data_IF_091158132011
#
_entry.id   IF_091158132011
#
_cell.length_a   1.000
_cell.length_b   1.000
_cell.length_c   1.000
_cell.angle_alpha   90.00
_cell.angle_beta   90.00
_cell.angle_gamma   90.00
#
_symmetry.space_group_name_H-M   'P 1'
#
loop_
_entity.id
_entity.type
_entity.pdbx_description
1 polymer ?
#
# COMPACT_ATOMS: atom_id res chain seq x y z
N UNK A 1 -27.52 12.40 -8.17
CA UNK A 1 -26.26 13.06 -7.39
C UNK A 1 -25.31 11.52 -7.25
N UNK A 2 -24.36 11.39 -7.83
CA UNK A 2 -23.24 10.06 -7.27
C UNK A 2 -22.99 10.82 -6.58
N UNK A 3 -22.94 10.21 -5.29
CA UNK A 3 -22.05 10.74 -4.06
C UNK A 3 -20.48 10.73 -4.17
N UNK A 4 -19.88 12.01 -4.08
CA UNK A 4 -18.49 12.03 -4.31
C UNK A 4 -17.33 11.30 -3.60
N UNK A 5 -16.68 9.68 -4.12
CA UNK A 5 -16.20 8.95 -3.71
C UNK A 5 -14.99 9.89 -2.85
N UNK A 6 -15.33 9.30 -1.18
CA UNK A 6 -13.98 9.70 -0.41
C UNK A 6 -12.49 8.86 -0.48
N UNK A 7 -11.63 9.61 -0.22
CA UNK A 7 -10.12 9.67 -0.68
C UNK A 7 -9.46 8.23 -0.41
N UNK A 8 -10.26 7.50 0.79
CA UNK A 8 -9.95 5.88 1.08
C UNK A 8 -10.80 5.13 -0.32
N UNK A 9 -12.31 5.49 -0.81
CA UNK A 9 -12.74 4.59 -1.62
C UNK A 9 -11.89 5.08 -2.76
N UNK A 10 -11.23 5.67 -3.25
CA UNK A 10 -10.74 5.91 -4.11
C UNK A 10 -9.35 5.31 -4.39
N UNK A 11 -8.75 5.42 -2.89
CA UNK A 11 -7.24 4.91 -2.65
C UNK A 11 -7.96 3.21 -2.82
N UNK A 12 -9.12 2.63 -2.76
CA UNK A 12 -9.22 1.19 -2.51
C UNK A 12 -9.82 0.61 -4.12
N UNK A 13 -10.19 1.20 -4.61
CA UNK A 13 -10.91 1.33 -6.05
C UNK A 13 -9.20 1.21 -6.77
N UNK A 14 -8.33 1.90 -6.59
CA UNK A 14 -6.96 2.35 -7.46
C UNK A 14 -6.53 1.04 -7.20
N UNK A 15 -6.47 0.45 -6.09
CA UNK A 15 -5.52 -0.51 -5.60
C UNK A 15 -6.01 -1.82 -6.17
N UNK A 16 -7.45 -1.91 -6.04
CA UNK A 16 -8.29 -3.20 -7.19
C UNK A 16 -7.86 -3.09 -8.10
N UNK A 17 -8.08 -1.81 -9.02
CA UNK A 17 -7.59 -1.98 -10.41
C UNK A 17 -6.23 -1.86 -10.76
N UNK A 18 -5.34 -1.72 -10.40
CA UNK A 18 -3.86 -2.20 -10.45
C UNK A 18 -3.47 -3.91 -10.55
N UNK A 19 -4.50 -4.10 -9.05
CA UNK A 19 -3.69 -5.36 -8.51
C UNK A 19 -5.12 -6.54 -9.84
N UNK A 20 -5.84 -6.25 -10.19
CA UNK A 20 -6.69 -6.80 -11.34
C UNK A 20 -6.08 -6.83 -12.80
N UNK A 21 -5.46 -5.68 -13.06
CA UNK A 21 -4.82 -5.52 -14.83
C UNK A 21 -3.52 -5.83 -14.32
N UNK A 22 -2.97 -6.18 -13.25
CA UNK A 22 -1.09 -7.07 -13.36
C UNK A 22 -1.30 -7.96 -12.87
N UNK A 23 -2.25 -8.52 -11.73
CA UNK A 23 -1.75 -9.87 -11.08
C UNK A 23 -3.11 -10.85 -11.27
N UNK A 24 -4.44 -10.79 -11.16
CA UNK A 24 -5.63 -11.48 -11.53
C UNK A 24 -6.31 -11.09 -10.68
N UNK A 25 -7.21 -11.27 -10.28
CA UNK A 25 -8.43 -10.74 -8.91
C UNK A 25 -8.21 -11.80 -7.73
N UNK A 26 -7.36 -12.80 -7.98
CA UNK A 26 -7.77 -13.82 -6.96
C UNK A 26 -6.31 -14.60 -6.69
N UNK A 27 -5.68 -13.62 -7.10
CA UNK A 27 -3.69 -13.65 -6.36
C UNK A 27 -3.56 -13.19 -5.40
N UNK A 28 -3.07 -13.82 -4.29
CA UNK A 28 -3.02 -13.36 -2.58
C UNK A 28 -2.05 -14.62 -2.43
N UNK A 29 -1.32 -14.40 -1.00
CA UNK A 29 -0.98 -12.82 -0.68
C UNK A 29 -0.28 -12.50 -1.90
N UNK A 30 -0.63 -11.23 -2.03
CA UNK A 30 0.25 -10.20 -3.15
C UNK A 30 1.87 -10.12 -3.02
N UNK A 31 2.48 -10.05 -3.80
CA UNK A 31 3.92 -9.51 -3.39
C UNK A 31 4.33 -8.34 -3.82
N UNK A 32 4.41 -7.16 -2.79
CA UNK A 32 4.03 -6.10 -3.63
C UNK A 32 5.43 -5.82 -4.13
N UNK A 33 6.59 -6.39 -3.82
CA UNK A 33 7.98 -6.06 -4.53
C UNK A 33 8.00 -6.72 -5.98
N UNK A 34 7.38 -7.84 -6.63
CA UNK A 34 6.39 -8.09 -7.75
C UNK A 34 5.67 -6.81 -8.75
N UNK A 35 4.60 -6.27 -7.45
CA UNK A 35 3.74 -5.49 -8.05
C UNK A 35 4.70 -4.43 -8.39
N UNK A 36 5.23 -3.88 -7.48
CA UNK A 36 6.19 -2.24 -8.12
C UNK A 36 7.09 -2.74 -9.06
N UNK A 37 7.42 -4.00 -9.76
CA UNK A 37 8.41 -4.07 -10.67
C UNK A 37 8.01 -3.80 -12.29
N UNK A 38 6.54 -4.91 -12.36
CA UNK A 38 5.26 -4.84 -12.69
C UNK A 38 4.84 -3.34 -13.26
N UNK A 39 4.98 -2.41 -12.12
CA UNK A 39 4.48 -0.75 -12.85
C UNK A 39 5.51 0.04 -12.99
N UNK A 40 6.85 -0.52 -13.41
CA UNK A 40 8.19 -0.07 -14.00
C UNK A 40 9.41 0.79 -12.57
N UNK A 41 8.70 0.35 -11.17
CA UNK A 41 9.54 0.27 -10.16
C UNK A 41 10.80 -0.29 -9.59
N UNK A 42 11.97 0.29 -9.40
CA UNK A 42 12.93 -0.69 -8.66
C UNK A 42 12.77 -0.80 -7.24
N UNK A 43 13.02 -1.59 -6.67
CA UNK A 43 12.79 -2.05 -5.09
C UNK A 43 14.34 -2.15 -4.78
N UNK A 44 14.69 -1.41 -3.43
CA UNK A 44 15.71 -2.06 -3.18
C UNK A 44 15.67 -2.10 -1.63
N UNK A 45 16.31 -2.86 -0.91
CA UNK A 45 16.44 -2.83 0.68
C UNK A 45 17.72 -2.07 1.06
N UNK A 46 17.72 -1.10 1.82
CA UNK A 46 18.65 -0.31 2.35
C UNK A 46 18.77 -0.01 3.79
N UNK A 47 20.07 0.56 4.13
CA UNK A 47 19.78 0.81 5.49
C UNK A 47 19.47 2.31 5.64
N UNK A 48 18.69 2.35 6.15
CA UNK A 48 17.98 4.16 6.46
C UNK A 48 17.80 3.81 8.19
N UNK A 49 17.87 5.41 8.46
CA UNK A 49 17.83 5.97 9.68
C UNK A 49 16.34 4.94 10.34
N UNK A 50 16.81 4.82 11.84
CA UNK A 50 15.72 4.46 12.27
C UNK A 50 14.32 4.88 12.46
N UNK A 51 13.97 6.15 12.14
CA UNK A 51 12.28 6.58 12.29
C UNK A 51 11.80 6.79 10.50
N UNK A 52 12.51 6.59 9.51
CA UNK A 52 12.01 6.15 8.01
C UNK A 52 12.08 4.47 7.50
N UNK A 53 10.92 4.13 7.47
CA UNK A 53 10.25 2.97 7.04
C UNK A 53 10.97 2.85 5.49
N UNK A 54 11.32 3.62 4.52
CA UNK A 54 11.16 3.65 3.29
C UNK A 54 11.10 4.82 2.57
N UNK A 55 10.86 5.09 1.24
CA UNK A 55 11.01 6.35 0.56
C UNK A 55 10.47 5.85 -0.68
N UNK A 56 9.90 6.59 -1.36
CA UNK A 56 9.62 6.64 -2.92
C UNK A 56 10.85 7.68 -3.96
N UNK A 57 11.13 7.58 -4.31
CA UNK A 57 12.31 8.29 -4.87
C UNK A 57 12.57 8.63 -6.84
N UNK A 58 12.53 9.17 -7.29
CA UNK A 58 13.05 9.62 -8.67
C UNK A 58 14.01 10.78 -8.89
N UNK A 59 14.76 10.85 -9.26
CA UNK A 59 16.08 11.85 -9.36
C UNK A 59 15.96 12.66 -10.64
N UNK A 60 15.30 12.26 -11.60
CA UNK A 60 15.37 12.90 -12.97
C UNK A 60 14.33 12.62 -13.72
N UNK A 61 14.46 12.83 -14.66
CA UNK A 61 13.40 12.59 -15.40
C UNK A 61 13.71 11.37 -16.38
N UNK A 62 14.69 10.50 -16.42
CA UNK A 62 15.20 9.92 -17.24
C UNK A 62 15.38 8.68 -16.53
N UNK A 63 15.55 9.23 -15.23
CA UNK A 63 15.95 7.63 -13.84
C UNK A 63 14.35 6.98 -13.70
N UNK A 64 14.43 5.53 -13.53
CA UNK A 64 13.21 5.15 -13.21
C UNK A 64 12.94 5.29 -11.60
N UNK A 65 11.46 5.64 -11.69
CA UNK A 65 11.29 5.70 -10.22
C UNK A 65 11.40 4.65 -9.05
N UNK A 66 12.15 5.00 -7.81
CA UNK A 66 12.72 3.79 -7.07
C UNK A 66 12.14 3.65 -5.96
N UNK A 67 11.70 2.17 -5.26
CA UNK A 67 11.93 2.33 -3.95
C UNK A 67 12.28 1.89 -2.82
N UNK A 68 12.95 2.42 -1.60
CA UNK A 68 13.57 2.21 -0.76
C UNK A 68 13.30 1.70 0.20
N UNK A 69 13.58 0.62 0.75
CA UNK A 69 12.61 -0.22 2.33
C UNK A 69 13.76 -0.47 3.51
N UNK A 70 13.35 0.43 4.37
CA UNK A 70 14.65 -0.18 5.56
C UNK A 70 14.92 -1.86 5.88
N UNK A 71 16.02 -1.88 5.61
CA UNK A 71 16.76 -3.75 6.12
C UNK A 71 16.35 -3.65 7.19
N UNK A 72 16.40 -3.20 8.19
CA UNK A 72 16.25 -3.44 9.26
C UNK A 72 15.13 -3.64 9.92
N UNK A 73 13.86 -3.04 9.53
CA UNK A 73 12.72 -3.81 9.67
C UNK A 73 12.66 -4.55 9.58
N UNK A 74 11.35 -5.94 9.81
CA UNK A 74 10.60 -6.71 9.82
C UNK A 74 9.74 -7.08 8.33
N UNK A 75 10.18 -8.31 7.66
CA UNK A 75 9.26 -8.88 6.72
C UNK A 75 7.95 -7.50 6.32
N UNK A 76 6.75 -8.20 7.66
CA UNK A 76 5.39 -8.01 7.41
C UNK A 76 5.70 -5.97 7.18
N UNK A 77 6.50 -5.54 8.17
CA UNK A 77 6.56 -4.13 8.05
C UNK A 77 7.07 -3.26 6.45
N UNK A 78 8.20 -4.17 6.25
CA UNK A 78 8.32 -3.96 4.91
C UNK A 78 7.40 -4.20 3.60
N UNK A 79 6.98 -5.09 3.44
CA UNK A 79 5.69 -5.50 2.81
C UNK A 79 4.64 -4.06 3.00
N UNK A 80 4.35 -3.80 3.84
CA UNK A 80 3.22 -2.46 3.92
C UNK A 80 3.85 -1.46 3.57
N UNK A 81 5.38 -1.30 4.15
CA UNK A 81 6.10 -0.09 3.78
C UNK A 81 6.17 -0.19 1.76
N UNK A 82 6.47 -0.90 1.29
CA UNK A 82 6.51 -1.17 -0.40
C UNK A 82 5.19 -0.84 -1.21
N UNK A 83 3.64 -1.63 -0.50
CA UNK A 83 2.73 -1.26 -0.78
C UNK A 83 2.32 -0.22 -0.23
N UNK A 84 2.54 0.63 0.18
CA UNK A 84 2.24 2.59 0.61
C UNK A 84 3.04 3.57 -0.78
N UNK A 85 3.98 2.91 -0.70
CA UNK A 85 5.12 3.59 -1.53
C UNK A 85 4.38 3.65 -3.60
N UNK A 86 4.01 2.43 -3.37
CA UNK A 86 3.70 1.92 -4.46
C UNK A 86 2.05 3.18 -4.32
N UNK A 87 1.12 3.08 -3.58
CA UNK A 87 0.04 3.61 -3.26
C UNK A 87 0.38 5.36 -3.78
N UNK A 88 1.49 5.97 -3.27
CA UNK A 88 2.01 7.30 -3.58
C UNK A 88 2.68 7.34 -5.08
N UNK A 89 3.29 6.54 -5.76
CA UNK A 89 3.55 6.59 -7.13
C UNK A 89 2.19 6.65 -8.10
N UNK A 90 1.24 5.46 -7.64
CA UNK A 90 -0.33 5.54 -8.45
C UNK A 90 -0.81 6.95 -8.59
N UNK A 91 -1.12 7.77 -7.07
CA UNK A 91 -1.71 9.04 -6.86
C UNK A 91 -1.06 9.57 -7.94
N UNK A 92 0.66 10.21 -8.00
CA UNK A 92 1.63 10.72 -8.95
C UNK A 92 0.95 10.41 -10.46
N UNK A 93 0.79 9.47 -10.91
CA UNK A 93 0.15 8.93 -12.24
C UNK A 93 -1.00 9.71 -12.53
N UNK A 94 -2.42 9.88 -11.42
CA UNK A 94 -3.50 10.33 -11.65
C UNK A 94 -3.73 11.63 -11.29
N UNK A 95 -2.86 12.54 -10.35
CA UNK A 95 -2.50 13.89 -10.58
C UNK A 95 -2.62 15.15 -11.97
N UNK A 96 -2.22 14.29 -12.85
CA UNK A 96 -1.70 15.18 -14.22
C UNK A 96 -0.86 15.84 -13.49
N UNK A 97 0.03 16.21 -12.61
CA UNK A 97 0.89 17.00 -12.53
C UNK A 97 1.78 17.67 -13.55
N UNK A 98 2.32 18.89 -13.88
CA UNK A 98 3.12 18.98 -15.12
C UNK A 98 4.35 18.31 -14.62
N UNK A 99 5.43 17.87 -15.92
CA UNK A 99 6.04 17.16 -15.84
C UNK A 99 7.69 18.19 -15.54
N UNK A 100 7.40 18.64 -14.83
CA UNK A 100 8.39 19.90 -13.65
C UNK A 100 8.30 19.25 -12.45
N UNK A 101 7.89 18.35 -12.02
CA UNK A 101 8.06 17.63 -10.88
C UNK A 101 8.62 16.51 -10.93
N UNK A 102 9.58 16.14 -11.88
CA UNK A 102 10.52 15.08 -12.44
C UNK A 102 11.23 14.29 -11.17
N UNK A 103 11.98 15.50 -10.24
CA UNK A 103 12.84 15.32 -8.76
C UNK A 103 11.51 15.04 -7.72
N UNK A 104 11.19 13.99 -6.98
CA UNK A 104 11.23 14.23 -5.71
C UNK A 104 11.50 12.56 -5.06
N UNK A 105 11.19 13.32 -3.77
CA UNK A 105 11.68 12.10 -2.36
C UNK A 105 10.42 12.26 -1.33
N UNK A 106 9.21 11.11 -1.25
CA UNK A 106 8.73 10.83 -0.32
C UNK A 106 9.37 9.97 0.66
N UNK A 107 9.04 10.11 1.91
CA UNK A 107 9.48 9.61 2.82
C UNK A 107 8.65 8.78 3.80
N UNK A 108 8.53 8.21 3.85
CA UNK A 108 7.72 7.67 5.15
C UNK A 108 8.49 7.33 6.29
N UNK A 109 8.35 8.33 7.35
CA UNK A 109 8.89 8.35 8.90
C UNK A 109 7.26 7.77 9.75
N UNK A 110 8.24 7.34 10.71
CA UNK A 110 7.32 6.66 12.06
C UNK A 110 7.08 8.09 12.97
N UNK A 111 6.99 9.72 12.33
CA UNK A 111 6.91 9.98 13.43
C UNK A 111 5.81 11.23 12.72
N UNK A 112 5.52 10.70 11.28
CA UNK A 112 4.35 11.52 10.90
C UNK A 112 3.08 10.88 11.68
N UNK A 113 2.37 11.47 12.09
CA UNK A 113 0.59 10.59 12.69
C UNK A 113 0.10 10.85 10.87
N UNK A 114 -0.27 9.41 10.51
CA UNK A 114 -0.93 8.63 9.41
C UNK A 114 -1.77 9.55 9.23
N UNK A 115 -2.61 10.09 9.59
CA UNK A 115 -3.80 10.74 9.72
C UNK A 115 -4.08 12.69 8.97
N UNK A 116 -2.83 13.11 9.30
CA UNK A 116 -2.91 14.56 8.86
C UNK A 116 -2.81 15.33 7.56
N UNK A 117 -2.36 14.71 6.95
CA UNK A 117 -1.99 14.77 5.34
C UNK A 117 -2.79 13.75 4.73
N UNK A 118 -3.50 13.93 3.68
CA UNK A 118 -4.46 13.65 2.19
C UNK A 118 -3.56 12.21 1.37
N UNK A 119 -2.25 12.87 1.25
CA UNK A 119 -1.24 11.78 0.71
C UNK A 119 -1.55 10.49 1.40
N UNK A 120 -0.93 10.98 2.67
CA UNK A 120 -0.80 9.83 3.48
C UNK A 120 -2.07 8.99 4.22
N UNK A 121 -3.17 9.46 4.01
CA UNK A 121 -4.08 8.70 4.37
C UNK A 121 -4.56 7.90 2.68
N UNK A 122 -4.31 8.27 1.50
CA UNK A 122 -4.43 7.76 0.30
C UNK A 122 -3.61 6.26 0.46
N UNK A 123 -2.32 6.47 0.55
CA UNK A 123 -1.07 5.80 0.17
C UNK A 123 -1.64 4.38 1.27
N UNK A 124 -2.30 5.01 2.97
CA UNK A 124 -2.09 3.90 3.74
C UNK A 124 -3.25 3.31 3.33
N UNK A 125 -4.71 3.80 2.86
CA UNK A 125 -5.70 3.31 2.76
C UNK A 125 -5.51 2.41 1.38
N UNK A 126 -4.74 2.85 0.34
CA UNK A 126 -4.11 2.08 -1.11
C UNK A 126 -3.32 0.37 -0.41
N UNK A 127 -2.79 0.63 0.24
CA UNK A 127 -1.35 -0.27 0.79
C UNK A 127 -2.83 -1.16 1.80
N UNK A 128 -3.23 -0.94 2.45
CA UNK A 128 -4.47 -2.25 3.25
C UNK A 128 -5.34 -2.71 2.03
N UNK A 129 -5.76 -1.71 1.55
CA UNK A 129 -6.83 -2.21 0.11
C UNK A 129 -5.82 -3.54 -0.35
N UNK A 130 -4.60 -3.27 -1.34
CA UNK A 130 -3.86 -3.45 -2.08
C UNK A 130 -3.68 -5.20 -1.79
N UNK A 131 -2.83 -5.13 0.22
CA UNK A 131 -2.87 -6.04 0.75
C UNK A 131 -3.69 -7.02 1.27
N UNK A 132 -5.14 -6.56 1.78
CA UNK A 132 -6.00 -7.31 1.76
C UNK A 132 -7.07 -6.68 1.46
N UNK A 133 -7.37 -7.25 0.10
CA UNK A 133 -8.40 -6.90 -0.86
C UNK A 133 -10.07 -7.25 -0.18
N UNK A 134 -10.48 -6.63 -0.10
CA UNK A 134 -11.99 -6.23 0.32
C UNK A 134 -13.28 -8.01 -0.05
N UNK A 135 -12.92 -8.01 -0.94
CA UNK A 135 -13.55 -9.35 -1.65
C UNK A 135 -12.95 -10.86 -0.83
N UNK A 136 -11.73 -10.45 -1.06
CA UNK A 136 -10.96 -11.77 -0.74
C UNK A 136 -11.16 -12.10 0.73
N UNK A 137 -10.78 -10.94 1.58
CA UNK A 137 -11.06 -10.85 3.21
C UNK A 137 -12.08 -11.59 3.36
N UNK A 138 -13.63 -10.97 3.06
CA UNK A 138 -14.69 -11.40 3.34
C UNK A 138 -15.25 -12.41 3.17
N UNK A 139 -14.74 -13.51 2.11
CA UNK A 139 -14.69 -14.76 1.33
C UNK A 139 -13.56 -15.38 2.52
N UNK A 140 -12.29 -15.40 2.78
CA UNK A 140 -11.69 -16.23 3.89
C UNK A 140 -12.21 -15.85 5.14
N UNK A 141 -12.35 -14.89 5.41
CA UNK A 141 -12.85 -14.53 6.96
C UNK A 141 -14.65 -15.52 7.36
N UNK A 142 -15.19 -15.74 6.65
CA UNK A 142 -16.10 -16.30 6.33
C UNK A 142 -16.22 -18.10 7.04
N UNK A 143 -14.74 -18.33 6.30
CA UNK A 143 -13.80 -19.64 6.95
C UNK A 143 -13.84 -20.15 7.92
N UNK A 144 -12.55 -19.24 8.49
CA UNK A 144 -11.84 -19.32 9.53
C UNK A 144 -12.01 -18.24 10.83
N UNK A 145 -12.93 -17.16 9.99
CA UNK A 145 -12.94 -16.57 11.70
C UNK A 145 -12.02 -16.14 12.63
N UNK A 146 -11.23 -16.41 12.35
CA UNK A 146 -9.67 -16.05 13.04
C UNK A 146 -8.88 -15.17 12.32
N UNK A 147 -8.61 -13.78 13.23
CA UNK A 147 -8.10 -12.86 12.43
C UNK A 147 -6.61 -12.91 12.67
N UNK A 148 -6.18 -13.96 13.34
CA UNK A 148 -4.48 -13.83 13.72
C UNK A 148 -4.18 -15.15 11.96
N UNK A 149 -5.30 -16.19 11.69
CA UNK A 149 -4.75 -16.96 10.76
C UNK A 149 -5.18 -16.28 9.03
N UNK A 150 -6.08 -15.39 8.94
CA UNK A 150 -5.88 -14.52 7.96
C UNK A 150 -5.01 -13.45 8.28
N UNK A 151 -4.39 -13.35 9.27
CA UNK A 151 -2.90 -12.07 8.92
C UNK A 151 -2.35 -13.43 8.61
N UNK A 152 -1.61 -14.25 8.75
CA UNK A 152 -0.51 -15.27 8.66
C UNK A 152 -1.19 -15.46 6.87
N UNK A 153 -2.07 -15.56 6.48
CA UNK A 153 -2.46 -15.81 4.69
C UNK A 153 -2.40 -14.75 3.99
N UNK A 154 -2.91 -13.79 4.40
CA UNK A 154 -2.28 -12.41 3.76
C UNK A 154 -1.10 -11.90 4.14
N UNK A 155 -0.35 -12.47 4.91
CA UNK A 155 0.82 -12.15 5.14
C UNK A 155 1.17 -10.52 5.56
N UNK A 156 0.11 -10.28 6.45
CA UNK A 156 0.57 -8.95 7.64
C UNK A 156 0.30 -8.99 8.38
N UNK A 157 0.40 -7.88 9.54
CA UNK A 157 0.60 -7.58 10.89
C UNK A 157 -0.86 -7.85 11.33
N UNK A 158 -1.06 -8.97 12.78
CA UNK A 158 -2.53 -9.44 13.56
C UNK A 158 -3.12 -8.12 13.71
N UNK A 159 -2.54 -7.00 14.07
CA UNK A 159 -3.30 -5.66 14.19
C UNK A 159 -3.84 -4.71 12.87
N UNK A 160 -2.54 -5.15 11.43
CA UNK A 160 -3.23 -4.55 10.36
C UNK A 160 -4.67 -5.68 9.97
N UNK A 161 -4.76 -6.57 10.39
CA UNK A 161 -5.75 -7.21 9.89
C UNK A 161 -7.05 -6.77 10.63
N UNK A 162 -6.92 -6.88 11.71
CA UNK A 162 -8.32 -6.66 13.04
C UNK A 162 -8.54 -5.08 12.28
N UNK A 163 -7.38 -4.16 12.33
CA UNK A 163 -8.18 -2.64 11.79
C UNK A 163 -8.85 -2.75 10.46
N UNK A 164 -8.07 -3.83 9.85
CA UNK A 164 -9.15 -3.87 7.80
C UNK A 164 -10.20 -4.38 7.96
N UNK A 165 -10.68 -5.74 9.26
CA UNK A 165 -11.49 -6.32 9.18
C UNK A 165 -12.66 -5.63 10.43
N UNK A 166 -12.16 -4.53 11.70
CA UNK A 166 -13.47 -3.17 11.49
C UNK A 166 -13.34 -2.69 10.56
N UNK A 167 -12.80 -1.87 9.66
CA UNK A 167 -13.46 -1.11 8.80
C UNK A 167 -14.11 -1.90 7.69
N UNK A 168 -14.12 -3.08 7.55
CA UNK A 168 -14.99 -3.23 6.60
C UNK A 168 -16.30 -4.06 7.58
N UNK A 169 -16.26 -3.83 8.38
CA UNK A 169 -17.44 -4.00 9.53
C UNK A 169 -17.58 -5.68 9.61
N UNK A 170 -16.43 -6.28 9.86
CA UNK A 170 -16.94 -7.61 9.44
C UNK A 170 -16.38 -8.36 10.59
N UNK A 171 -15.82 -7.63 11.87
CA UNK A 171 -15.72 -8.16 12.83
C UNK A 171 -16.92 -7.16 13.48
N UNK A 172 -17.99 -8.21 13.98
CA UNK A 172 -19.19 -7.54 15.30
C UNK A 172 -18.48 -7.36 16.08
N UNK A 173 -19.01 -6.24 17.20
CA UNK A 173 -18.70 -5.75 18.59
C UNK A 173 -18.91 -6.82 19.64
#
# INVERSE_FOLDING_TARGET
>A
MQSEATLPQNAEREADNVRNDLLGPETFPIDPAKLATALGLRVFEVSLERTISGALVKLDAESDPVILLNRNEGELRQRFTCAHEIGHFVQRLNSHEPASSYQWIDRRTQLVEPWTDDNEMYANAFAAALLMPKSLIAHEYQITRSTIDLAAKFRVSASAMQYRLTNLKLLQP
#
